data_IF_734219090776
#
_entry.id   IF_734219090776
#
_cell.length_a   1.000
_cell.length_b   1.000
_cell.length_c   1.000
_cell.angle_alpha   90.00
_cell.angle_beta   90.00
_cell.angle_gamma   90.00
#
_symmetry.space_group_name_H-M   'P 1'
#
loop_
_entity.id
_entity.type
_entity.pdbx_description
1 polymer ?
#
# COMPACT_ATOMS: atom_id res chain seq x y z
N UNK A 1 -20.98 -10.14 18.02
CA UNK A 1 -21.54 -9.41 16.75
C UNK A 1 -20.59 -8.78 15.65
N UNK A 2 -19.96 -9.05 14.42
CA UNK A 2 -19.10 -8.64 13.49
C UNK A 2 -20.14 -7.38 13.07
N UNK A 3 -19.69 -5.92 13.33
CA UNK A 3 -20.44 -5.19 12.60
C UNK A 3 -20.73 -5.02 11.21
N UNK A 4 -21.57 -4.63 10.71
CA UNK A 4 -21.94 -4.11 9.29
C UNK A 4 -20.42 -4.29 8.48
N UNK A 5 -19.55 -4.63 7.86
CA UNK A 5 -18.69 -4.13 7.05
C UNK A 5 -18.85 -2.77 6.46
N UNK A 6 -17.92 -2.03 6.47
CA UNK A 6 -17.80 -0.53 5.49
C UNK A 6 -17.59 -0.67 3.96
N UNK A 7 -18.49 -0.39 2.88
CA UNK A 7 -18.62 -0.19 1.86
C UNK A 7 -17.02 -0.54 1.03
N UNK A 8 -16.48 -0.04 1.60
CA UNK A 8 -14.55 0.33 0.88
C UNK A 8 -14.16 -0.73 1.21
N UNK A 9 -14.47 -1.76 2.52
CA UNK A 9 -13.65 -2.95 2.62
C UNK A 9 -14.34 -4.14 2.26
N UNK A 10 -15.67 -4.14 1.73
CA UNK A 10 -15.99 -4.79 1.05
C UNK A 10 -15.78 -4.59 -0.13
N UNK A 11 -15.41 -3.82 -0.84
CA UNK A 11 -15.11 -3.57 -2.95
C UNK A 11 -13.65 -4.03 -2.30
N UNK A 12 -12.81 -3.94 -1.51
CA UNK A 12 -11.33 -4.34 -1.09
C UNK A 12 -11.19 -5.92 -1.24
N UNK A 13 -12.28 -6.45 -0.22
CA UNK A 13 -12.04 -7.77 0.00
C UNK A 13 -12.41 -8.64 -1.41
N UNK A 14 -13.44 -7.98 -2.12
CA UNK A 14 -13.90 -8.40 -3.39
C UNK A 14 -13.11 -8.60 -4.48
N UNK A 15 -12.12 -6.92 -4.40
CA UNK A 15 -10.48 -7.40 -5.21
C UNK A 15 -9.46 -7.89 -5.23
N UNK A 16 -9.28 -8.28 -3.71
CA UNK A 16 -7.30 -8.64 -3.24
C UNK A 16 -7.48 -10.06 -3.98
N UNK A 17 -8.65 -10.91 -4.46
CA UNK A 17 -8.28 -12.33 -4.66
C UNK A 17 -7.82 -12.13 -6.35
N UNK A 18 -8.45 -10.90 -6.62
CA UNK A 18 -7.80 -10.66 -8.10
C UNK A 18 -6.58 -9.95 -8.77
N UNK A 19 -6.14 -9.29 -7.48
CA UNK A 19 -4.96 -8.66 -7.55
C UNK A 19 -3.62 -9.67 -7.44
N UNK A 20 -2.61 -9.43 -7.88
CA UNK A 20 -0.98 -10.16 -8.03
C UNK A 20 0.10 -9.72 -7.72
N UNK A 21 1.40 -9.89 -8.64
CA UNK A 21 2.61 -9.04 -8.88
C UNK A 21 1.97 -7.70 -9.12
N UNK A 22 3.18 -6.90 -9.08
CA UNK A 22 2.85 -5.60 -9.88
C UNK A 22 1.58 -4.79 -9.50
N UNK A 23 0.48 -5.34 -9.00
CA UNK A 23 -0.79 -4.53 -8.19
C UNK A 23 -0.47 -3.72 -7.58
N UNK A 24 -0.62 -2.74 -6.93
CA UNK A 24 -0.75 -1.77 -6.34
C UNK A 24 -1.79 -1.66 -4.95
N UNK A 25 -1.58 -1.64 -3.49
CA UNK A 25 -2.75 -0.63 -2.79
C UNK A 25 -1.90 0.43 -2.26
N UNK A 26 -2.70 1.69 -1.96
CA UNK A 26 -2.20 2.81 -1.54
C UNK A 26 -3.36 3.04 -0.44
N UNK A 27 -3.18 3.23 1.02
CA UNK A 27 -3.46 4.23 2.27
C UNK A 27 -3.05 5.52 2.08
N UNK A 28 -3.73 6.56 2.28
CA UNK A 28 -3.47 7.81 1.76
C UNK A 28 -4.16 8.66 2.67
N UNK A 29 -4.33 10.02 3.34
CA UNK A 29 -4.47 10.82 3.49
C UNK A 29 -5.60 11.40 2.42
N UNK A 30 -6.42 12.36 2.74
CA UNK A 30 -7.36 12.88 1.99
C UNK A 30 -7.27 14.30 0.70
N UNK A 31 -5.81 14.44 1.14
CA UNK A 31 -5.59 15.42 -0.28
C UNK A 31 -5.16 15.11 -1.39
N UNK A 32 -4.74 13.57 -0.87
CA UNK A 32 -3.59 12.78 -2.55
C UNK A 32 -4.86 13.17 -3.55
N UNK A 33 -4.23 12.98 -5.07
CA UNK A 33 -5.19 13.38 -6.10
C UNK A 33 -5.91 12.32 -6.49
N UNK A 34 -6.88 12.60 -6.71
CA UNK A 34 -8.18 11.38 -7.68
C UNK A 34 -7.29 11.12 -8.89
N UNK A 35 -6.50 10.15 -8.99
CA UNK A 35 -5.55 9.71 -10.27
C UNK A 35 -6.97 9.11 -11.22
N UNK A 36 -6.59 9.72 -12.95
CA UNK A 36 -7.98 9.59 -13.58
C UNK A 36 -7.70 8.08 -14.47
N UNK A 37 -6.39 7.40 -14.16
CA UNK A 37 -6.22 6.36 -15.06
C UNK A 37 -6.76 5.44 -14.74
N UNK A 38 -7.23 4.33 -15.93
CA UNK A 38 -8.48 3.59 -16.20
C UNK A 38 -7.69 2.58 -15.12
N UNK A 39 -6.84 2.00 -14.69
CA UNK A 39 -6.23 0.88 -13.52
C UNK A 39 -6.46 1.49 -12.79
N UNK A 40 -7.28 2.40 -12.30
CA UNK A 40 -6.73 2.84 -10.69
C UNK A 40 -8.72 3.00 -9.97
N UNK A 41 -8.44 2.21 -9.15
CA UNK A 41 -10.08 2.46 -8.38
C UNK A 41 -9.67 3.05 -6.80
N UNK A 42 -10.58 4.15 -6.75
CA UNK A 42 -9.76 4.92 -5.72
C UNK A 42 -11.29 4.79 -4.85
N UNK A 43 -11.14 4.12 -3.55
CA UNK A 43 -12.10 3.78 -2.41
C UNK A 43 -12.06 5.07 -1.51
N UNK A 44 -13.03 5.52 -0.61
CA UNK A 44 -13.28 6.35 0.43
C UNK A 44 -13.39 5.47 1.65
N UNK A 45 -12.57 5.67 2.67
CA UNK A 45 -12.36 4.92 4.41
C UNK A 45 -12.93 5.96 5.22
N UNK A 46 -13.93 6.11 5.35
CA UNK A 46 -14.47 7.10 6.73
C UNK A 46 -13.88 6.42 8.30
N UNK A 47 -12.73 5.92 7.68
CA UNK A 47 -12.05 5.91 10.01
C UNK A 47 -10.91 6.20 9.94
N UNK A 48 -10.40 6.41 11.08
CA UNK A 48 -9.04 6.50 11.21
C UNK A 48 -7.61 5.38 10.69
N UNK A 49 -6.33 6.27 10.25
CA UNK A 49 -6.00 6.05 9.13
C UNK A 49 -5.23 4.76 9.61
N UNK A 50 -4.66 4.89 11.20
CA UNK A 50 -4.12 3.51 12.08
C UNK A 50 -5.43 2.26 11.61
N UNK A 51 -6.63 2.87 11.46
CA UNK A 51 -7.33 1.15 11.26
C UNK A 51 -7.83 1.29 10.23
N UNK A 52 -7.53 1.65 9.07
CA UNK A 52 -7.66 1.14 7.81
C UNK A 52 -6.55 0.84 7.72
N UNK A 53 -5.04 0.93 7.91
CA UNK A 53 -3.76 0.43 7.77
C UNK A 53 -3.92 -1.22 8.40
N UNK A 54 -4.40 -1.51 9.19
CA UNK A 54 -4.26 -2.09 10.09
C UNK A 54 -5.44 -3.36 9.50
N UNK A 55 -6.48 -2.92 9.10
CA UNK A 55 -7.26 -4.12 8.52
C UNK A 55 -6.71 -4.13 7.03
N UNK A 56 -6.55 -3.37 6.15
CA UNK A 56 -5.69 -3.15 4.90
C UNK A 56 -4.22 -4.55 5.06
N UNK A 57 -3.73 -4.45 6.01
CA UNK A 57 -2.49 -5.54 6.40
C UNK A 57 -2.81 -7.16 6.72
N UNK A 58 -3.72 -6.70 7.82
CA UNK A 58 -4.89 -7.94 7.74
C UNK A 58 -5.18 -8.63 6.60
N UNK A 59 -5.80 -7.98 5.87
CA UNK A 59 -6.89 -8.88 4.61
C UNK A 59 -5.40 -9.33 3.92
N UNK A 60 -4.27 -8.24 3.09
CA UNK A 60 -3.05 -8.75 2.48
C UNK A 60 -2.50 -9.79 3.07
N UNK A 61 -2.43 -9.74 4.66
CA UNK A 61 -1.60 -11.14 5.42
C UNK A 61 -2.42 -12.31 5.17
N UNK A 62 -3.38 -12.40 5.27
CA UNK A 62 -4.84 -13.50 5.25
C UNK A 62 -4.70 -13.85 3.85
N UNK A 63 -4.11 -13.06 2.22
CA UNK A 63 -3.94 -13.56 0.93
C UNK A 63 -3.47 -14.90 0.79
N UNK A 64 -3.49 -16.01 0.42
CA UNK A 64 -2.23 -17.54 0.06
C UNK A 64 -1.28 -16.62 -0.86
N UNK A 65 -1.99 -15.38 -1.85
CA UNK A 65 -1.08 -15.65 -3.30
C UNK A 65 -0.17 -14.26 -3.29
N UNK A 66 -0.27 -13.38 -2.23
CA UNK A 66 0.17 -11.99 -2.23
C UNK A 66 0.91 -11.78 -0.92
N UNK A 67 1.92 -11.09 -1.23
CA UNK A 67 2.43 -10.00 -0.11
C UNK A 67 3.14 -8.78 -0.54
N UNK A 68 3.04 -8.01 0.38
CA UNK A 68 3.71 -6.50 0.27
C UNK A 68 5.09 -6.14 0.37
N UNK A 69 5.57 -5.45 -0.61
CA UNK A 69 6.74 -4.48 -0.08
C UNK A 69 6.20 -3.07 0.57
N UNK A 70 6.47 -2.94 1.15
CA UNK A 70 5.95 -1.60 1.59
C UNK A 70 6.56 -0.24 1.83
N UNK A 71 6.29 0.51 1.35
CA UNK A 71 6.93 2.17 0.54
C UNK A 71 6.08 3.41 1.87
N UNK A 72 6.57 4.25 2.08
CA UNK A 72 5.96 5.46 2.71
C UNK A 72 7.34 6.54 1.92
N UNK A 73 6.43 7.58 2.13
CA UNK A 73 7.06 8.81 1.69
C UNK A 73 8.27 9.92 2.85
N UNK A 74 9.42 9.43 1.85
CA UNK A 74 10.79 9.98 2.56
C UNK A 74 10.57 11.19 3.26
N UNK A 75 10.01 11.99 2.92
CA UNK A 75 9.77 13.67 3.43
C UNK A 75 8.61 13.37 4.93
N UNK A 76 8.23 12.18 5.07
CA UNK A 76 8.00 11.69 6.57
C UNK A 76 9.00 11.68 7.29
N UNK A 77 9.91 11.19 6.75
CA UNK A 77 11.43 11.46 7.63
C UNK A 77 11.68 12.34 8.63
N UNK A 78 11.32 13.50 7.75
CA UNK A 78 12.38 14.79 8.20
C UNK A 78 11.44 15.60 8.87
N UNK A 79 10.28 15.46 8.43
CA UNK A 79 8.84 15.96 9.06
C UNK A 79 8.60 15.90 10.59
N UNK A 80 8.22 16.53 11.54
CA UNK A 80 7.99 16.24 12.83
C UNK A 80 6.38 17.43 13.43
N UNK A 81 6.11 17.07 14.36
CA UNK A 81 5.12 17.87 14.79
C UNK A 81 5.15 19.12 15.08
N UNK A 82 6.44 19.95 15.00
CA UNK A 82 6.41 21.35 14.94
C UNK A 82 5.79 21.83 13.47
N UNK A 83 5.97 20.66 12.09
CA UNK A 83 5.46 21.45 10.83
C UNK A 83 4.61 20.58 10.59
N UNK A 84 4.60 19.14 10.92
CA UNK A 84 3.00 18.73 10.38
C UNK A 84 2.37 17.88 11.76
N UNK A 85 1.59 18.53 12.63
CA UNK A 85 1.08 18.15 14.02
C UNK A 85 0.14 16.60 13.69
N UNK A 86 0.67 16.07 14.51
CA UNK A 86 0.52 14.68 14.54
C UNK A 86 1.19 13.25 14.06
N UNK A 87 1.64 13.89 12.93
CA UNK A 87 2.97 13.30 12.23
C UNK A 87 3.42 11.99 13.02
N UNK A 88 4.12 12.47 14.35
CA UNK A 88 5.03 11.72 14.93
C UNK A 88 4.45 10.10 15.48
N UNK A 89 3.09 10.23 15.75
CA UNK A 89 1.89 9.52 16.03
C UNK A 89 1.66 8.71 14.72
N UNK A 90 1.73 8.83 14.04
CA UNK A 90 1.82 8.30 12.16
C UNK A 90 2.67 7.23 12.37
N UNK A 91 4.65 7.93 11.94
CA UNK A 91 5.50 7.35 11.99
C UNK A 91 5.48 6.48 13.18
N UNK A 92 5.15 6.28 14.11
CA UNK A 92 4.69 5.20 15.36
C UNK A 92 3.64 4.32 14.93
N UNK A 93 2.87 4.79 14.40
CA UNK A 93 1.73 3.80 13.79
C UNK A 93 2.71 2.59 12.94
N UNK A 94 3.06 3.03 11.86
CA UNK A 94 4.06 2.81 10.68
C UNK A 94 4.63 1.87 11.17
N UNK A 95 6.12 2.48 11.95
CA UNK A 95 6.72 1.38 12.20
C UNK A 95 6.54 0.61 13.40
N UNK A 96 5.03 0.17 14.16
CA UNK A 96 4.26 -0.63 15.07
C UNK A 96 3.93 -1.86 13.93
N UNK A 97 3.27 -1.37 12.45
CA UNK A 97 3.23 -1.86 11.74
C UNK A 97 3.94 -2.98 10.87
N UNK A 98 4.94 -2.32 10.76
CA UNK A 98 5.55 -2.81 9.44
C UNK A 98 6.93 -3.02 9.81
N UNK A 99 7.12 -1.99 11.18
CA UNK A 99 8.90 -2.41 11.41
C UNK A 99 9.97 -1.98 10.14
N UNK A 100 10.61 -2.98 10.06
CA UNK A 100 12.05 -2.41 9.01
C UNK A 100 11.68 -3.24 7.67
N UNK A 101 10.26 -3.57 7.38
CA UNK A 101 9.89 -4.15 5.96
C UNK A 101 9.23 -2.92 5.42
N UNK A 102 9.06 -1.76 6.43
CA UNK A 102 8.85 -0.25 5.58
C UNK A 102 9.50 0.53 4.94
N UNK A 103 9.92 1.29 3.90
CA UNK A 103 11.01 1.71 3.20
C UNK A 103 10.83 2.85 2.90
N UNK A 104 11.82 3.67 2.94
CA UNK A 104 11.24 5.04 2.28
C UNK A 104 11.84 5.52 1.17
N UNK A 105 10.83 6.16 0.34
CA UNK A 105 11.01 6.73 -0.87
C UNK A 105 10.68 8.09 -1.46
N UNK A 106 11.62 8.82 -2.21
CA UNK A 106 10.69 10.11 -2.05
C UNK A 106 9.22 9.45 -2.90
N UNK A 107 8.30 11.20 -2.54
CA UNK A 107 6.97 10.98 -2.96
C UNK A 107 7.36 11.31 -4.69
N UNK A 108 8.04 11.80 -4.96
CA UNK A 108 7.67 11.81 -6.58
C UNK A 108 8.36 10.22 -7.40
N UNK A 109 9.28 10.07 -6.79
CA UNK A 109 9.14 8.35 -6.92
C UNK A 109 8.48 7.35 -7.12
N UNK A 110 7.89 7.17 -5.81
CA UNK A 110 6.51 6.36 -5.68
C UNK A 110 6.07 6.66 -6.90
N UNK A 111 5.25 8.12 -6.55
CA UNK A 111 4.31 8.23 -7.70
C UNK A 111 4.08 8.18 -9.34
N UNK A 112 5.86 8.31 -9.38
CA UNK A 112 6.21 8.08 -10.97
C UNK A 112 5.90 6.29 -11.41
N UNK A 113 5.98 5.66 -9.98
CA UNK A 113 6.05 3.92 -9.98
C UNK A 113 4.22 3.80 -10.01
N UNK A 114 3.57 4.04 -9.72
CA UNK A 114 2.23 4.54 -9.50
C UNK A 114 1.90 4.76 -11.32
N UNK A 115 2.39 6.07 -11.65
CA UNK A 115 1.82 6.53 -13.17
C UNK A 115 2.30 5.46 -14.38
N UNK A 116 3.60 4.67 -13.86
CA UNK A 116 3.85 3.54 -14.46
C UNK A 116 2.54 2.29 -15.06
N UNK A 117 2.72 2.03 -13.37
CA UNK A 117 1.35 0.46 -13.45
C UNK A 117 0.02 0.69 -13.63
N UNK A 118 -0.20 2.16 -13.26
CA UNK A 118 -1.36 2.01 -14.04
C UNK A 118 -2.28 1.67 -15.23
N UNK A 119 -0.87 2.45 -15.98
CA UNK A 119 -1.04 1.72 -17.44
C UNK A 119 -1.47 0.48 -17.71
N UNK A 120 -0.99 -0.26 -17.01
CA UNK A 120 -1.27 -1.69 -17.12
C UNK A 120 -1.79 -2.84 -16.16
N UNK A 121 -1.95 -2.26 -15.12
CA UNK A 121 -2.12 -2.64 -13.92
C UNK A 121 -2.92 -2.28 -12.77
N UNK A 122 -4.28 -2.59 -12.06
CA UNK A 122 -5.07 -2.47 -11.29
C UNK A 122 -4.01 -1.67 -9.88
N UNK A 123 -4.55 -0.61 -9.72
CA UNK A 123 -4.38 0.25 -8.06
C UNK A 123 -5.47 0.33 -7.46
N UNK A 124 -5.54 -0.15 -6.31
CA UNK A 124 -6.48 0.40 -5.44
C UNK A 124 -5.95 1.48 -4.16
N UNK A 125 -6.52 2.44 -4.33
CA UNK A 125 -5.93 3.92 -3.61
C UNK A 125 -7.17 3.72 -2.74
N UNK A 126 -6.83 3.94 -1.21
CA UNK A 126 -7.83 3.61 -0.17
C UNK A 126 -7.52 5.07 0.55
N UNK A 127 -8.47 6.12 0.36
CA UNK A 127 -8.69 7.69 0.74
C UNK A 127 -9.13 7.58 2.28
N UNK A 128 -8.56 8.12 2.88
CA UNK A 128 -9.12 8.33 4.33
C UNK A 128 -9.32 9.95 4.95
N UNK A 129 -9.66 10.31 6.35
CA UNK A 129 -10.19 11.33 6.36
C UNK A 129 -8.95 11.94 7.04
N UNK A 130 -7.85 11.69 6.97
CA UNK A 130 -6.29 12.18 7.59
C UNK A 130 -6.12 13.39 6.58
N UNK A 131 -5.40 14.36 7.22
CA UNK A 131 -5.27 15.09 6.99
C UNK A 131 -3.54 15.92 7.39
N UNK A 132 -3.06 14.93 7.41
CA UNK A 132 -1.40 15.07 7.49
C UNK A 132 -0.89 14.50 6.05
N UNK A 133 0.35 15.96 5.77
CA UNK A 133 1.08 15.28 5.14
C UNK A 133 1.75 14.36 4.14
N UNK A 134 2.19 13.49 3.43
CA UNK A 134 3.10 12.66 3.52
C UNK A 134 2.81 11.67 3.95
N UNK A 135 1.41 11.00 4.37
CA UNK A 135 1.42 9.79 5.11
C UNK A 135 0.87 9.13 4.58
N UNK A 136 1.10 8.95 3.21
CA UNK A 136 0.50 7.74 2.31
C UNK A 136 1.45 6.30 2.44
N UNK A 137 0.93 5.20 2.51
CA UNK A 137 1.42 4.22 3.06
C UNK A 137 1.40 3.18 1.44
N UNK A 138 2.41 2.82 0.90
CA UNK A 138 2.33 2.31 -0.73
C UNK A 138 2.50 0.63 -0.49
N UNK A 139 1.88 0.08 -0.75
CA UNK A 139 2.20 -1.69 -0.85
C UNK A 139 2.17 -2.21 -2.21
N UNK A 140 2.89 -2.54 -2.58
CA UNK A 140 3.17 -2.89 -4.32
C UNK A 140 3.37 -4.32 -3.67
N UNK A 141 2.35 -5.16 -4.76
CA UNK A 141 2.02 -6.65 -4.35
C UNK A 141 3.07 -7.27 -5.04
N UNK A 142 3.13 -8.27 -4.35
CA UNK A 142 3.98 -9.32 -5.12
C UNK A 142 4.05 -10.75 -4.61
N UNK A 143 4.66 -11.88 -5.20
CA UNK A 143 3.98 -13.36 -5.17
C UNK A 143 4.29 -13.87 -3.77
N UNK A 144 3.82 -14.27 -3.12
CA UNK A 144 4.15 -14.88 -1.75
C UNK A 144 4.87 -16.00 -1.77
N UNK A 145 4.21 -17.23 -2.56
CA UNK A 145 4.42 -18.55 -2.72
C UNK A 145 5.85 -18.72 -3.50
N UNK A 146 6.37 -17.92 -3.85
CA UNK A 146 8.01 -17.57 -5.07
C UNK A 146 8.69 -16.28 -4.43
N UNK A 147 9.54 -16.94 -3.30
CA UNK A 147 11.02 -16.12 -3.34
C UNK A 147 11.98 -15.54 -4.14
N UNK A 148 12.86 -14.93 -3.99
CA UNK A 148 13.86 -14.69 -4.53
C UNK A 148 15.03 -16.13 -5.07
N UNK A 149 14.88 -16.79 -3.82
CA UNK A 149 15.82 -18.08 -3.88
C UNK A 149 15.33 -18.59 -5.04
N UNK A 150 14.17 -19.00 -5.19
CA UNK A 150 13.51 -19.89 -6.20
C UNK A 150 13.26 -19.34 -7.40
N UNK A 151 13.61 -17.89 -7.66
CA UNK A 151 13.79 -17.51 -8.99
C UNK A 151 15.11 -17.35 -9.48
N UNK A 152 16.10 -17.05 -8.20
CA UNK A 152 17.63 -17.50 -9.02
C UNK A 152 17.60 -18.62 -9.03
N UNK A 153 17.12 -19.83 -8.47
CA UNK A 153 17.33 -21.52 -9.14
C UNK A 153 16.46 -21.80 -10.40
N UNK A 154 15.63 -21.32 -10.72
CA UNK A 154 14.68 -21.42 -12.11
C UNK A 154 15.44 -20.07 -12.93
N UNK A 155 16.08 -19.21 -12.77
CA UNK A 155 17.26 -18.50 -13.54
C UNK A 155 18.17 -19.62 -14.28
N UNK A 156 19.16 -20.14 -13.17
CA UNK A 156 20.06 -21.17 -13.26
C UNK A 156 19.66 -22.15 -14.34
N UNK A 157 18.41 -22.79 -13.80
CA UNK A 157 18.27 -24.09 -14.87
C UNK A 157 17.43 -23.28 -16.10
N UNK A 158 17.34 -22.31 -16.53
CA UNK A 158 16.76 -21.62 -17.73
C UNK A 158 17.57 -21.14 -18.39
N UNK A 159 19.03 -20.72 -17.93
CA UNK A 159 20.60 -20.64 -18.68
C UNK A 159 20.82 -22.03 -19.34
N UNK A 160 20.76 -23.47 -18.88
CA UNK A 160 20.92 -24.25 -19.16
C UNK A 160 20.06 -25.42 -20.39
N UNK A 161 18.98 -24.50 -20.74
CA UNK A 161 18.34 -24.58 -21.61
C UNK A 161 18.99 -24.47 -23.03
#
# INVERSE_FOLDING_TARGET
MEQPKSAWEQTLKERLPLLGHRNWIVITDMAYPLQSAQGITTLYADEDFSTVLTKVKHDIDSMPHVFAHVYYDQEMDVLNDSLAPGIDKIKATVTKLYGTEAKSMPHETIIEKLDKASRLYSIVIIKTPLTIPYTSIFLELDCKYWDADRQAKLDDLMLKL
#
